data_IF_389042560739
#
_entry.id   IF_389042560739
#
_cell.length_a   1.000
_cell.length_b   1.000
_cell.length_c   1.000
_cell.angle_alpha   90.00
_cell.angle_beta   90.00
_cell.angle_gamma   90.00
#
_symmetry.space_group_name_H-M   'P 1'
#
loop_
_entity.id
_entity.type
_entity.pdbx_description
1 polymer ?
#
# COMPACT_ATOMS: atom_id res chain seq x y z
N UNK A 1 -14.28 13.11 17.24
CA UNK A 1 -14.02 12.19 16.92
C UNK A 1 -14.99 11.58 15.55
N UNK A 2 -14.90 11.07 14.39
CA UNK A 2 -15.76 10.57 13.43
C UNK A 2 -16.44 8.77 14.33
N UNK A 3 -17.19 8.92 14.07
CA UNK A 3 -18.20 7.79 14.57
C UNK A 3 -17.57 6.23 13.53
N UNK A 4 -17.67 4.78 13.40
CA UNK A 4 -17.02 4.31 13.40
C UNK A 4 -17.07 3.92 11.72
N UNK A 5 -18.63 4.04 10.99
CA UNK A 5 -19.01 4.33 9.73
C UNK A 5 -18.56 5.69 9.17
N UNK A 6 -18.61 6.87 9.83
CA UNK A 6 -18.02 8.07 9.58
C UNK A 6 -16.70 7.66 8.94
N UNK A 7 -15.97 7.09 9.61
CA UNK A 7 -14.25 7.09 9.97
C UNK A 7 -13.74 6.18 8.36
N UNK A 8 -14.61 5.16 8.33
CA UNK A 8 -15.12 4.36 7.33
C UNK A 8 -15.59 4.46 5.59
N UNK A 9 -15.85 5.51 5.78
CA UNK A 9 -16.60 6.11 4.54
C UNK A 9 -15.40 7.53 4.12
N UNK A 10 -14.79 8.25 5.34
CA UNK A 10 -13.80 8.89 5.06
C UNK A 10 -13.11 8.43 4.44
N UNK A 11 -12.26 7.35 4.67
CA UNK A 11 -11.31 5.96 4.57
C UNK A 11 -11.92 5.62 2.74
N UNK A 12 -12.74 5.31 2.39
CA UNK A 12 -13.45 5.12 1.53
C UNK A 12 -12.90 6.16 0.18
N UNK A 13 -13.59 7.56 0.54
CA UNK A 13 -13.44 8.78 -0.12
C UNK A 13 -12.25 8.87 -0.40
N UNK A 14 -11.08 9.02 0.73
CA UNK A 14 -9.79 9.18 0.01
C UNK A 14 -9.37 8.03 -0.66
N UNK A 15 -9.64 6.69 -0.88
CA UNK A 15 -9.13 5.57 -1.49
C UNK A 15 -9.97 6.28 -2.89
N UNK A 16 -11.12 6.35 -3.23
CA UNK A 16 -11.30 6.67 -4.45
C UNK A 16 -10.63 7.55 -5.02
N UNK A 17 -10.05 8.78 -3.88
CA UNK A 17 -9.78 9.65 -4.72
C UNK A 17 -8.19 9.18 -5.48
N UNK A 18 -7.53 8.80 -4.41
CA UNK A 18 -6.12 7.72 -4.76
C UNK A 18 -6.39 7.16 -6.10
N UNK A 19 -7.39 6.45 -6.09
CA UNK A 19 -7.87 5.32 -7.45
C UNK A 19 -7.94 6.93 -8.37
N UNK A 20 -8.66 7.57 -8.60
CA UNK A 20 -9.12 8.69 -9.59
C UNK A 20 -7.58 9.08 -10.16
N UNK A 21 -6.93 9.95 -9.19
CA UNK A 21 -5.46 10.20 -9.70
C UNK A 21 -4.62 9.04 -10.43
N UNK A 22 -4.31 8.11 -9.52
CA UNK A 22 -3.28 7.05 -9.93
C UNK A 22 -4.30 6.45 -11.75
N UNK A 23 -5.65 6.22 -11.73
CA UNK A 23 -5.66 6.09 -12.89
C UNK A 23 -5.46 6.93 -14.16
N UNK A 24 -5.55 8.02 -13.58
CA UNK A 24 -5.64 8.99 -14.53
C UNK A 24 -3.89 9.40 -15.43
N UNK A 25 -3.05 8.83 -14.65
CA UNK A 25 -1.73 9.10 -14.82
C UNK A 25 -0.87 8.15 -15.09
N UNK A 26 -1.44 6.83 -15.43
CA UNK A 26 -1.24 5.51 -15.01
C UNK A 26 -0.32 5.25 -15.64
N UNK A 27 0.19 5.40 -17.15
CA UNK A 27 0.95 5.62 -18.54
C UNK A 27 2.48 5.95 -17.62
N UNK A 28 1.98 7.57 -17.27
CA UNK A 28 3.18 7.92 -16.74
C UNK A 28 3.96 7.34 -15.68
N UNK A 29 3.09 6.70 -14.81
CA UNK A 29 3.71 6.03 -13.22
C UNK A 29 4.57 5.07 -13.80
N UNK A 30 4.14 4.37 -15.12
CA UNK A 30 4.64 2.90 -15.57
C UNK A 30 5.94 3.41 -15.95
N UNK A 31 6.20 4.43 -17.04
CA UNK A 31 7.17 4.72 -17.59
C UNK A 31 8.46 5.51 -16.39
N UNK A 32 7.45 6.06 -15.70
CA UNK A 32 8.26 6.80 -14.44
C UNK A 32 9.47 5.33 -13.77
N UNK A 33 8.66 4.74 -13.18
CA UNK A 33 9.22 3.39 -12.65
C UNK A 33 10.28 2.31 -13.51
N UNK A 34 10.03 2.36 -14.88
CA UNK A 34 10.70 1.63 -15.88
C UNK A 34 12.04 2.64 -16.15
N UNK A 35 11.61 3.65 -15.98
CA UNK A 35 12.77 4.37 -16.44
C UNK A 35 14.42 4.47 -15.88
N UNK A 36 14.62 3.50 -14.84
CA UNK A 36 15.50 3.22 -14.22
C UNK A 36 16.41 2.20 -14.80
N UNK A 37 16.12 1.73 -15.71
CA UNK A 37 16.31 0.74 -16.69
C UNK A 37 17.20 1.23 -18.57
N UNK A 38 16.48 2.42 -18.43
CA UNK A 38 17.10 3.50 -19.41
C UNK A 38 19.02 3.43 -19.10
N UNK A 39 19.14 3.67 -17.89
CA UNK A 39 20.29 3.89 -17.35
C UNK A 39 21.32 2.57 -16.69
N UNK A 40 20.16 1.52 -16.65
CA UNK A 40 20.80 0.45 -15.96
C UNK A 40 22.41 0.02 -16.29
N UNK A 41 22.92 -0.21 -17.41
CA UNK A 41 24.18 -0.23 -17.09
C UNK A 41 24.99 0.80 -16.28
N UNK A 42 24.79 1.99 -15.53
CA UNK A 42 25.71 2.98 -14.88
C UNK A 42 25.20 2.44 -13.68
N UNK A 43 24.28 1.70 -13.05
CA UNK A 43 24.01 1.58 -11.84
C UNK A 43 23.78 -0.19 -11.26
N UNK A 44 24.01 -0.86 -12.14
CA UNK A 44 23.60 -2.71 -11.87
C UNK A 44 24.60 -3.10 -11.33
N UNK A 45 26.09 -3.17 -11.22
CA UNK A 45 26.74 -3.62 -10.77
C UNK A 45 27.02 -3.23 -9.66
N UNK A 46 27.11 -1.92 -9.20
CA UNK A 46 26.84 -0.85 -7.96
C UNK A 46 25.77 -1.17 -7.09
N UNK A 47 24.76 -1.66 -7.63
CA UNK A 47 23.60 -2.44 -6.89
C UNK A 47 23.90 -3.59 -6.31
N UNK A 48 23.95 -4.41 -7.30
CA UNK A 48 24.02 -5.92 -6.55
C UNK A 48 25.01 -6.27 -6.14
N UNK A 49 26.18 -5.26 -6.13
CA UNK A 49 27.59 -5.55 -4.92
C UNK A 49 26.79 -5.03 -3.37
N UNK A 50 25.96 -4.17 -3.59
CA UNK A 50 25.36 -3.76 -1.85
C UNK A 50 24.80 -4.73 -1.88
N UNK A 51 24.16 -5.65 -2.32
CA UNK A 51 23.26 -6.57 -2.05
C UNK A 51 23.72 -7.98 -0.86
N UNK A 52 23.00 -7.99 0.38
CA UNK A 52 23.45 -9.09 1.31
C UNK A 52 23.31 -10.14 0.34
N UNK A 53 24.74 -11.16 0.53
CA UNK A 53 24.99 -12.55 -0.14
C UNK A 53 23.78 -13.47 -0.53
N UNK A 54 23.03 -13.80 -1.35
CA UNK A 54 22.10 -14.65 -1.24
C UNK A 54 20.64 -14.07 -1.51
N UNK A 55 20.48 -12.77 -0.97
CA UNK A 55 19.17 -11.96 -1.02
C UNK A 55 18.93 -11.11 -2.10
N UNK A 56 18.02 -11.41 -2.84
CA UNK A 56 17.74 -10.62 -4.16
C UNK A 56 17.09 -9.09 -3.44
N UNK A 57 17.88 -7.91 -3.67
CA UNK A 57 16.93 -7.12 -3.06
C UNK A 57 16.24 -6.07 -4.33
N UNK A 58 15.11 -5.48 -3.65
CA UNK A 58 14.11 -4.82 -5.61
C UNK A 58 14.90 -3.65 -5.48
N UNK A 59 15.45 -3.93 -6.99
CA UNK A 59 16.01 -2.70 -7.37
C UNK A 59 15.48 -1.37 -8.10
N UNK A 60 13.65 -1.43 -7.40
CA UNK A 60 12.93 -0.37 -7.88
C UNK A 60 12.31 -0.23 -6.57
N UNK A 61 13.05 -0.02 -5.07
CA UNK A 61 12.34 0.15 -3.90
C UNK A 61 12.46 1.80 -4.08
N UNK A 62 14.01 2.20 -3.94
CA UNK A 62 13.86 3.72 -3.43
C UNK A 62 13.97 4.71 -4.91
N UNK A 63 13.55 4.02 -6.18
CA UNK A 63 13.05 4.55 -7.20
C UNK A 63 11.60 4.51 -7.66
N UNK A 64 10.97 4.22 -6.82
CA UNK A 64 9.07 4.19 -6.57
C UNK A 64 9.22 5.26 -5.74
N UNK A 65 9.68 5.13 -4.73
CA UNK A 65 9.29 5.60 -3.53
C UNK A 65 9.44 7.42 -4.53
N UNK A 66 10.46 7.60 -5.07
CA UNK A 66 10.68 9.10 -5.65
C UNK A 66 9.65 9.21 -6.94
N UNK A 67 9.28 8.27 -7.44
CA UNK A 67 8.06 8.66 -8.48
C UNK A 67 6.71 8.90 -7.90
N UNK A 68 6.44 8.09 -6.81
CA UNK A 68 5.20 8.55 -6.27
C UNK A 68 4.79 9.75 -5.71
N UNK A 69 6.39 10.17 -4.80
CA UNK A 69 6.48 11.62 -4.09
C UNK A 69 6.60 12.92 -5.13
N UNK A 70 7.23 12.56 -6.69
CA UNK A 70 6.72 13.54 -8.18
C UNK A 70 5.25 13.47 -8.21
N UNK A 71 4.88 12.70 -8.17
CA UNK A 71 3.38 12.32 -8.70
C UNK A 71 2.39 12.75 -7.80
N UNK A 72 2.42 12.40 -6.44
CA UNK A 72 1.60 12.93 -5.35
C UNK A 72 2.20 14.77 -4.91
N UNK A 73 2.90 14.84 -5.51
CA UNK A 73 3.11 16.44 -5.15
C UNK A 73 2.22 17.48 -5.29
N UNK A 74 1.78 17.79 -6.33
CA UNK A 74 0.89 18.97 -7.11
C UNK A 74 -0.59 17.89 -6.82
N UNK A 75 -0.70 17.37 -6.03
CA UNK A 75 -2.05 16.90 -6.02
C UNK A 75 -2.48 17.17 -4.44
N UNK A 76 -1.24 16.68 -3.97
CA UNK A 76 -1.81 17.03 -2.41
C UNK A 76 -0.82 18.16 -1.30
N UNK A 77 -0.15 19.15 -2.47
CA UNK A 77 0.77 20.33 -1.98
C UNK A 77 1.45 20.17 -1.27
N UNK A 78 1.31 20.00 0.05
CA UNK A 78 1.68 20.17 1.70
C UNK A 78 2.32 18.70 1.99
N UNK A 79 3.65 18.24 1.64
CA UNK A 79 4.27 16.69 2.37
C UNK A 79 4.25 17.78 4.16
N UNK A 80 4.09 16.61 4.87
CA UNK A 80 4.51 16.62 6.22
C UNK A 80 5.51 15.83 6.48
N UNK A 81 6.52 16.57 7.02
CA UNK A 81 8.22 16.04 7.05
C UNK A 81 8.24 15.60 8.77
N UNK A 82 7.33 15.19 9.57
CA UNK A 82 7.20 13.56 10.92
C UNK A 82 8.09 13.23 10.37
N UNK A 83 8.95 12.56 11.39
CA UNK A 83 10.13 11.61 11.82
C UNK A 83 9.48 10.38 11.77
N UNK A 84 8.02 10.39 12.10
CA UNK A 84 7.67 9.28 12.21
C UNK A 84 6.07 8.99 11.00
N UNK A 85 6.39 8.18 10.16
CA UNK A 85 5.00 8.37 9.05
C UNK A 85 5.69 7.20 8.18
N UNK A 86 4.77 7.21 7.26
CA UNK A 86 4.53 6.66 6.18
C UNK A 86 6.00 7.03 5.14
N UNK A 87 6.41 6.37 3.45
CA UNK A 87 7.02 6.77 2.65
C UNK A 87 6.46 8.59 2.21
N UNK A 88 5.19 9.00 1.99
CA UNK A 88 4.65 9.76 1.60
C UNK A 88 3.71 10.32 2.79
N UNK A 89 3.52 11.02 3.47
CA UNK A 89 2.72 11.67 4.78
C UNK A 89 2.56 13.29 4.07
N UNK A 90 1.50 13.74 4.43
CA UNK A 90 0.05 14.86 3.69
C UNK A 90 -0.78 15.41 4.84
N UNK A 91 -1.01 16.52 5.05
CA UNK A 91 -1.71 17.02 5.85
C UNK A 91 -2.91 17.67 5.24
N UNK A 92 -3.97 16.96 5.21
CA UNK A 92 -5.15 17.52 4.34
C UNK A 92 -6.28 17.81 5.17
N UNK A 93 -7.16 18.83 5.12
CA UNK A 93 -8.23 19.54 5.77
C UNK A 93 -8.73 18.37 6.90
N UNK A 94 -9.50 16.97 6.31
CA UNK A 94 -10.57 16.20 7.23
C UNK A 94 -9.60 15.17 7.66
N UNK A 95 -7.98 15.26 7.28
CA UNK A 95 -7.39 13.63 7.68
C UNK A 95 -5.60 14.21 7.70
N UNK A 96 -5.02 13.22 8.49
CA UNK A 96 -3.62 12.98 7.54
C UNK A 96 -3.36 11.89 6.96
N UNK A 97 -2.95 11.91 5.98
CA UNK A 97 -2.65 11.10 5.08
C UNK A 97 -1.18 10.26 5.21
N UNK A 98 -1.81 8.86 4.88
CA UNK A 98 -0.27 8.50 4.69
C UNK A 98 -0.35 7.10 3.56
N UNK A 99 0.44 7.07 2.78
CA UNK A 99 0.83 6.40 1.91
C UNK A 99 1.68 5.63 1.47
N UNK A 100 2.15 4.53 1.78
CA UNK A 100 3.17 3.73 1.67
C UNK A 100 3.79 2.79 0.31
N UNK A 101 4.79 2.83 -0.11
CA UNK A 101 5.03 2.07 -1.11
C UNK A 101 5.97 1.44 -0.83
N UNK A 102 5.34 -0.17 -1.51
CA UNK A 102 5.60 -1.20 -1.39
C UNK A 102 6.52 -1.75 -2.68
N UNK A 103 7.53 -2.08 -2.79
CA UNK A 103 7.73 -2.93 -4.18
C UNK A 103 7.99 -4.75 -3.71
N UNK A 104 7.47 -5.58 -4.20
CA UNK A 104 7.99 -6.64 -4.60
C UNK A 104 8.39 -7.46 -5.81
N UNK A 105 9.29 -8.69 -5.44
CA UNK A 105 9.66 -9.57 -6.67
C UNK A 105 8.32 -10.27 -6.90
N UNK A 106 8.61 -10.69 -8.39
CA UNK A 106 7.45 -11.68 -8.71
C UNK A 106 7.84 -13.41 -8.27
N UNK A 107 8.93 -13.43 -8.02
CA UNK A 107 9.78 -14.80 -7.21
C UNK A 107 9.50 -14.39 -6.07
N UNK A 108 8.80 -13.86 -5.51
CA UNK A 108 8.91 -13.77 -3.74
C UNK A 108 7.62 -13.54 -3.42
N UNK A 109 6.50 -14.56 -3.61
CA UNK A 109 5.17 -14.36 -3.17
C UNK A 109 5.38 -14.13 -1.47
N UNK A 110 6.19 -14.63 -1.15
CA UNK A 110 6.07 -14.21 0.61
C UNK A 110 5.73 -12.87 1.19
N UNK A 111 5.70 -11.49 -0.04
CA UNK A 111 5.94 -10.55 -0.07
C UNK A 111 4.56 -9.98 -0.78
N UNK A 112 3.93 -10.48 -1.32
CA UNK A 112 2.67 -9.91 -1.55
C UNK A 112 1.07 -10.90 -1.82
N UNK A 113 1.37 -12.12 -1.95
CA UNK A 113 0.18 -12.99 -1.71
C UNK A 113 -0.97 -12.45 -1.00
N UNK A 114 -1.88 -11.78 -1.04
CA UNK A 114 -2.85 -11.63 0.00
C UNK A 114 -2.31 -10.66 1.02
N UNK A 115 -1.18 -9.96 1.20
CA UNK A 115 -0.88 -9.20 2.34
C UNK A 115 0.08 -8.39 1.71
N UNK A 116 0.38 -7.36 3.21
CA UNK A 116 1.60 -6.17 2.67
C UNK A 116 2.07 -5.83 4.31
N UNK A 117 3.36 -6.07 4.22
CA UNK A 117 4.36 -6.17 5.21
C UNK A 117 3.92 -4.39 5.23
N UNK A 118 3.59 -4.27 7.22
CA UNK A 118 3.85 -2.58 7.35
C UNK A 118 4.25 -2.76 8.77
N UNK A 119 5.33 -1.03 8.67
CA UNK A 119 6.07 -1.53 10.21
C UNK A 119 5.39 -0.40 11.18
N UNK A 120 6.02 -0.47 12.74
CA UNK A 120 5.32 0.02 13.65
C UNK A 120 5.11 1.52 13.50
N UNK A 121 5.44 2.38 11.99
CA UNK A 121 5.74 3.62 11.75
C UNK A 121 4.79 3.74 10.78
N UNK A 122 4.36 2.60 10.08
CA UNK A 122 3.58 2.81 8.50
C UNK A 122 2.00 3.01 8.92
N UNK A 123 1.54 2.49 10.24
CA UNK A 123 0.02 2.28 10.37
C UNK A 123 -0.42 2.60 12.29
N UNK A 124 -1.82 3.05 12.07
CA UNK A 124 -1.93 3.38 13.60
C UNK A 124 -2.82 1.60 13.94
N UNK A 125 -3.02 0.90 12.99
CA UNK A 125 -4.03 -0.32 13.40
C UNK A 125 -3.19 -1.56 13.71
N UNK A 126 -3.14 -2.25 14.97
CA UNK A 126 -2.40 -2.91 16.04
C UNK A 126 -2.42 -3.01 17.16
N UNK A 127 -2.56 -1.70 17.68
CA UNK A 127 -2.17 -1.30 19.01
C UNK A 127 -2.93 -2.53 20.12
N UNK A 128 -4.36 -2.53 19.42
CA UNK A 128 -5.23 -3.83 20.46
C UNK A 128 -4.60 -5.00 20.54
N UNK A 129 -3.78 -5.36 19.41
CA UNK A 129 -3.24 -6.30 18.98
C UNK A 129 -2.10 -7.13 19.75
N UNK A 130 -1.50 -5.91 20.96
CA UNK A 130 -0.38 -6.12 21.36
C UNK A 130 1.34 -5.72 19.77
N UNK A 131 0.55 -5.02 19.10
CA UNK A 131 1.43 -5.01 18.24
C UNK A 131 1.76 -3.38 18.50
N UNK A 132 3.57 -3.09 18.48
CA UNK A 132 3.39 -1.48 19.00
C UNK A 132 3.25 -1.21 17.61
N UNK A 133 2.60 0.10 17.45
CA UNK A 133 2.26 1.11 16.72
C UNK A 133 2.47 2.60 17.01
N UNK A 134 3.35 3.29 16.15
CA UNK A 134 3.77 4.75 16.83
C UNK A 134 2.53 5.50 15.92
N UNK A 135 1.91 5.80 14.78
CA UNK A 135 0.99 6.27 14.67
C UNK A 135 -0.18 6.26 15.63
N UNK A 136 -1.00 7.39 15.59
CA UNK A 136 -1.92 7.87 16.33
C UNK A 136 -3.39 6.97 15.70
N UNK A 137 -4.31 7.15 16.13
CA UNK A 137 -5.76 6.73 15.43
C UNK A 137 -6.37 8.13 15.09
N UNK A 138 -5.96 9.23 15.71
CA UNK A 138 -6.40 10.72 15.24
C UNK A 138 -4.58 11.18 15.43
N UNK A 139 -4.45 12.52 14.94
CA UNK A 139 -3.87 13.13 15.42
C UNK A 139 -4.56 14.80 15.62
N UNK A 140 -3.38 15.82 16.52
CA UNK A 140 -4.09 17.42 16.58
C UNK A 140 -5.54 17.83 16.10
N UNK A 141 -6.59 18.17 16.53
CA UNK A 141 -7.84 18.74 16.10
C UNK A 141 -8.74 17.87 15.45
N UNK A 142 -8.60 16.55 15.92
CA UNK A 142 -9.14 15.54 15.90
C UNK A 142 -9.06 14.73 14.02
N UNK A 143 -8.27 15.09 13.86
CA UNK A 143 -7.68 14.38 12.25
C UNK A 143 -7.51 13.17 12.53
N UNK A 144 -8.20 12.20 11.61
CA UNK A 144 -8.30 10.68 11.65
C UNK A 144 -6.57 10.63 10.70
N UNK A 145 -6.06 9.53 11.27
CA UNK A 145 -4.46 8.92 10.43
C UNK A 145 -5.19 7.92 9.49
N UNK A 146 -5.32 8.07 8.28
CA UNK A 146 -5.56 7.24 7.17
C UNK A 146 -4.29 6.88 6.29
N UNK A 147 -4.28 5.39 6.77
CA UNK A 147 -3.31 4.90 5.85
C UNK A 147 -3.37 3.85 4.82
N UNK A 148 -2.74 4.12 3.57
CA UNK A 148 -3.17 3.66 2.24
C UNK A 148 -1.62 2.78 2.07
N UNK A 149 -1.38 1.77 1.00
CA UNK A 149 0.06 1.72 0.50
C UNK A 149 -0.32 1.67 -1.19
N UNK A 150 1.02 1.07 -2.37
CA UNK A 150 0.63 1.32 -3.24
C UNK A 150 1.57 0.12 -3.24
N UNK A 151 1.46 -1.29 -3.65
CA UNK A 151 2.25 -2.34 -3.86
C UNK A 151 2.35 -2.44 -5.22
N UNK A 152 3.71 -2.60 -5.57
CA UNK A 152 4.37 -2.71 -7.02
C UNK A 152 5.32 -4.16 -7.18
N UNK A 153 4.45 -5.23 -7.94
CA UNK A 153 4.81 -6.26 -8.43
C UNK A 153 5.80 -6.18 -9.55
N UNK A 154 7.20 -7.03 -9.36
CA UNK A 154 7.79 -6.47 -10.98
C UNK A 154 9.06 -7.82 -10.67
N UNK A 155 9.27 -7.65 -11.66
CA UNK A 155 10.91 -8.48 -12.55
C UNK A 155 12.32 -7.56 -12.13
N UNK A 156 13.39 -8.35 -11.10
CA UNK A 156 14.19 -7.46 -10.92
C UNK A 156 15.08 -7.36 -12.18
N UNK A 157 15.33 -5.81 -12.69
CA UNK A 157 16.36 -5.48 -13.60
C UNK A 157 15.51 -5.83 -14.98
N UNK A 158 14.07 -5.89 -14.59
CA UNK A 158 13.45 -5.90 -16.11
C UNK A 158 12.72 -4.87 -16.46
N UNK A 159 12.03 -4.72 -17.24
CA UNK A 159 11.02 -3.81 -17.86
C UNK A 159 9.81 -4.66 -17.51
N UNK A 160 8.67 -3.64 -17.72
CA UNK A 160 7.49 -4.22 -17.38
C UNK A 160 6.62 -4.69 -15.63
N UNK A 161 6.34 -4.00 -15.23
CA UNK A 161 5.44 -3.95 -14.05
C UNK A 161 4.09 -4.99 -14.26
N UNK A 162 4.76 -6.19 -12.97
CA UNK A 162 3.73 -7.13 -13.07
C UNK A 162 1.91 -7.46 -12.72
N UNK A 163 2.33 -6.26 -11.64
CA UNK A 163 0.79 -6.17 -10.71
C UNK A 163 1.43 -4.35 -10.19
N UNK A 164 0.17 -3.04 -9.73
CA UNK A 164 0.06 -2.33 -9.37
C UNK A 164 -0.99 -2.29 -8.43
N UNK A 165 -0.66 -2.44 -6.60
CA UNK A 165 -2.14 -2.81 -6.21
C UNK A 165 -2.46 -1.38 -5.29
N UNK A 166 -3.47 -0.76 -5.59
CA UNK A 166 -3.92 0.23 -4.32
C UNK A 166 -4.94 -0.28 -2.99
N UNK A 167 -4.18 -0.42 -1.66
CA UNK A 167 -4.75 -0.52 -0.66
C UNK A 167 -4.99 0.17 0.79
N UNK A 168 -6.30 0.16 1.13
CA UNK A 168 -6.55 0.82 2.22
C UNK A 168 -6.44 0.07 3.45
N UNK A 169 -5.63 0.49 4.50
CA UNK A 169 -5.55 -0.27 5.79
C UNK A 169 -5.87 0.45 6.68
N UNK A 170 -7.18 -0.07 7.53
CA UNK A 170 -8.20 0.21 8.20
C UNK A 170 -7.23 1.68 9.39
N UNK A 171 -8.02 2.18 9.83
CA UNK A 171 -7.60 2.93 11.12
C UNK A 171 -7.77 1.98 12.15
N UNK A 172 -6.72 2.64 13.68
CA UNK A 172 -6.81 1.45 14.61
C UNK A 172 -8.22 1.64 15.42
N UNK A 173 -8.78 2.60 15.60
CA UNK A 173 -10.12 2.66 15.52
C UNK A 173 -11.18 1.72 15.49
N UNK A 174 -11.09 1.37 14.29
CA UNK A 174 -11.34 -0.13 13.87
C UNK A 174 -11.25 -1.33 14.14
N UNK A 175 -11.01 -1.43 14.76
CA UNK A 175 -10.09 -2.44 15.56
C UNK A 175 -10.73 -3.67 16.06
N UNK A 176 -11.99 -2.71 16.60
CA UNK A 176 -12.88 -3.92 17.12
C UNK A 176 -13.74 -4.54 16.07
N UNK A 177 -14.11 -3.97 14.36
CA UNK A 177 -14.55 -4.33 13.66
C UNK A 177 -14.00 -5.32 12.84
N UNK A 178 -12.90 -5.28 12.55
CA UNK A 178 -11.55 -5.82 11.71
C UNK A 178 -11.16 -7.07 12.59
N UNK A 179 -10.50 -6.36 13.76
CA UNK A 179 -10.13 -7.87 14.52
C UNK A 179 -8.40 -8.29 14.58
N UNK A 180 -8.37 -9.31 15.26
CA UNK A 180 -6.76 -9.81 14.64
C UNK A 180 -6.83 -11.33 13.85
N UNK A 181 -7.66 -10.95 12.94
CA UNK A 181 -7.96 -12.06 11.47
C UNK A 181 -6.92 -11.42 10.30
N UNK A 182 -6.87 -10.00 10.22
CA UNK A 182 -6.63 -9.48 9.24
C UNK A 182 -4.92 -8.95 9.70
N UNK A 183 -4.41 -9.80 10.76
CA UNK A 183 -3.34 -9.45 11.06
C UNK A 183 -2.24 -10.70 11.50
N UNK A 184 -0.98 -10.89 10.73
CA UNK A 184 -0.38 -12.04 10.49
C UNK A 184 0.87 -11.34 11.17
N UNK A 185 1.81 -12.19 11.72
CA UNK A 185 3.34 -12.46 12.17
C UNK A 185 4.09 -11.73 10.94
N UNK A 186 4.86 -10.32 11.16
CA UNK A 186 5.61 -9.90 10.34
C UNK A 186 7.44 -11.24 9.74
N UNK A 187 7.95 -10.54 9.22
CA UNK A 187 9.66 -10.83 9.05
C UNK A 187 9.81 -11.47 10.46
N UNK A 188 10.07 -10.39 11.35
CA UNK A 188 10.54 -10.45 12.70
C UNK A 188 10.01 -11.26 13.54
N UNK A 189 8.59 -12.00 13.33
CA UNK A 189 7.86 -12.98 14.26
C UNK A 189 7.40 -11.89 15.21
N UNK A 190 6.51 -12.64 15.73
CA UNK A 190 5.74 -11.58 17.10
C UNK A 190 6.92 -11.28 18.10
N UNK A 191 7.69 -12.36 18.36
CA UNK A 191 8.83 -11.30 19.84
C UNK A 191 9.82 -10.62 19.67
N UNK A 192 9.46 -10.27 18.13
CA UNK A 192 10.38 -8.68 17.61
C UNK A 192 9.09 -7.53 17.76
N UNK A 193 8.07 -7.63 17.55
CA UNK A 193 7.10 -6.93 17.48
C UNK A 193 7.34 -5.63 16.67
N UNK A 194 8.37 -5.82 15.73
CA UNK A 194 8.50 -4.47 14.78
C UNK A 194 8.24 -4.12 13.58
N UNK A 195 7.07 -5.43 13.12
CA UNK A 195 6.88 -5.13 12.05
C UNK A 195 5.33 -6.57 12.06
N UNK A 196 4.02 -6.20 11.17
CA UNK A 196 3.11 -6.99 11.29
C UNK A 196 2.98 -6.87 9.41
N UNK A 197 1.82 -8.12 9.40
CA UNK A 197 1.15 -8.28 7.84
C UNK A 197 -0.04 -8.08 7.71
N UNK A 198 -0.06 -7.30 7.03
CA UNK A 198 -1.95 -6.82 7.07
C UNK A 198 -2.14 -7.79 5.80
N UNK A 199 -3.23 -8.47 5.98
CA UNK A 199 -3.91 -9.41 5.57
C UNK A 199 -4.73 -9.52 4.93
N UNK A 200 -5.32 -8.38 3.58
CA UNK A 200 -6.19 -8.03 3.33
C UNK A 200 -6.90 -8.97 2.19
N UNK A 201 -6.40 -10.10 2.34
CA UNK A 201 -7.73 -11.01 1.47
C UNK A 201 -8.11 -12.31 2.87
N UNK A 202 -8.02 -11.77 3.71
CA UNK A 202 -8.71 -12.16 4.79
C UNK A 202 -10.44 -11.16 4.98
N UNK A 203 -10.02 -9.80 4.63
CA UNK A 203 -11.08 -8.73 4.51
C UNK A 203 -10.77 -7.87 3.79
N UNK A 204 -11.38 -8.30 2.68
CA UNK A 204 -11.17 -7.36 1.90
C UNK A 204 -11.91 -6.35 1.35
N UNK A 205 -13.37 -6.15 1.97
CA UNK A 205 -14.37 -5.20 2.07
C UNK A 205 -13.71 -3.98 3.46
N UNK A 206 -14.04 -2.67 3.10
CA UNK A 206 -15.07 -1.56 3.91
C UNK A 206 -15.95 -2.55 4.24
N UNK A 207 -16.16 -3.11 5.69
CA UNK A 207 -16.93 -4.18 6.30
C UNK A 207 -18.55 -3.55 6.29
N UNK A 208 -18.25 -2.19 7.50
CA UNK A 208 -19.21 -1.56 7.66
C UNK A 208 -20.34 -1.01 6.26
N UNK A 209 -19.43 -0.31 5.51
CA UNK A 209 -20.10 -0.29 4.07
C UNK A 209 -20.55 -1.08 3.51
N UNK A 210 -20.15 -2.23 3.24
CA UNK A 210 -20.95 -3.14 2.75
C UNK A 210 -21.80 -3.71 3.34
N UNK A 211 -21.43 -3.53 4.91
CA UNK A 211 -23.26 -3.88 5.32
C UNK A 211 -24.08 -3.02 5.46
N UNK A 212 -24.10 -1.51 5.67
CA UNK A 212 -24.74 -0.90 4.61
C UNK A 212 -25.54 -0.60 4.24
N UNK A 213 -24.43 -0.24 3.01
CA UNK A 213 -24.98 -0.39 1.22
C UNK A 213 -25.78 -1.90 0.42
N UNK A 214 -25.54 -3.06 1.40
CA UNK A 214 -25.85 -4.46 0.67
C UNK A 214 -24.65 -4.29 -0.53
N UNK A 215 -23.58 -3.73 -0.86
CA UNK A 215 -22.33 -4.09 -1.87
C UNK A 215 -21.29 -4.50 -1.29
N UNK A 216 -20.71 -4.83 -2.82
CA UNK A 216 -19.19 -5.24 -2.46
C UNK A 216 -18.29 -4.05 -2.83
N UNK A 217 -17.75 -3.34 -1.40
CA UNK A 217 -16.75 -2.31 -1.41
C UNK A 217 -15.72 -2.96 -1.11
N UNK A 218 -14.47 -2.91 -2.09
CA UNK A 218 -13.46 -3.24 -1.80
C UNK A 218 -12.12 -2.31 -1.10
N UNK A 219 -11.32 -2.62 -0.16
CA UNK A 219 -10.76 -1.80 0.71
C UNK A 219 -9.26 -2.56 -0.62
N UNK A 220 -9.00 -2.84 -1.73
CA UNK A 220 -7.98 -3.05 -2.57
C UNK A 220 -9.00 -2.84 -4.20
N UNK A 221 -7.73 -2.44 -5.11
CA UNK A 221 -7.90 -1.96 -6.34
C UNK A 221 -6.78 -2.84 -6.99
N UNK A 222 -6.77 -3.35 -7.81
CA UNK A 222 -5.74 -3.67 -8.81
C UNK A 222 -5.84 -2.23 -9.71
N UNK A 223 -4.86 -1.51 -9.76
CA UNK A 223 -4.90 -0.25 -10.91
C UNK A 223 -4.20 -1.16 -11.96
N UNK A 224 -3.66 -2.42 -12.24
CA UNK A 224 -2.66 -3.13 -13.28
C UNK A 224 -2.76 -4.04 -12.80
N UNK A 225 -2.84 -5.36 -13.71
CA UNK A 225 -2.32 -6.61 -13.86
C UNK A 225 -1.80 -6.30 -15.27
N UNK A 226 -0.32 -7.72 -15.18
CA UNK A 226 -0.02 -8.16 -16.29
C UNK A 226 -1.21 -9.47 -17.21
N UNK A 227 -1.05 -9.12 -17.97
CA UNK A 227 -2.86 -10.05 -18.93
C UNK A 227 -2.28 -11.47 -18.65
N UNK A 228 -1.12 -11.91 -18.74
CA UNK A 228 -0.35 -12.97 -18.22
C UNK A 228 -0.85 -13.88 -16.98
N UNK A 229 -0.97 -12.88 -16.04
CA UNK A 229 -1.21 -13.28 -14.71
C UNK A 229 -2.87 -13.50 -14.22
N UNK A 230 -3.13 -13.68 -13.44
CA UNK A 230 -4.44 -14.42 -13.08
C UNK A 230 -4.37 -13.63 -10.98
N UNK A 231 -5.38 -12.74 -11.06
CA UNK A 231 -5.73 -11.88 -10.00
C UNK A 231 -5.22 -13.12 -8.64
N UNK A 232 -6.18 -13.74 -8.55
CA UNK A 232 -6.08 -14.71 -7.38
C UNK A 232 -4.41 -15.03 -7.19
N UNK A 233 -3.49 -15.53 -8.16
CA UNK A 233 -2.10 -16.12 -8.04
C UNK A 233 -1.78 -14.59 -6.60
N UNK A 234 -2.24 -13.40 -7.04
CA UNK A 234 -1.93 -11.97 -6.00
C UNK A 234 -2.41 -11.55 -4.91
N UNK A 235 -4.10 -11.70 -5.24
CA UNK A 235 -5.00 -10.82 -4.26
C UNK A 235 -5.30 -12.51 -3.53
N UNK A 236 -5.23 -13.56 -3.77
CA UNK A 236 -5.40 -15.26 -2.88
C UNK A 236 -7.03 -14.55 -2.53
N UNK A 237 -8.01 -14.30 -3.49
CA UNK A 237 -9.38 -14.50 -3.69
C UNK A 237 -10.01 -14.14 -5.01
N UNK A 238 -11.32 -14.75 -4.65
CA UNK A 238 -11.99 -14.50 -6.04
C UNK A 238 -12.55 -13.23 -6.14
N UNK A 239 -12.59 -12.83 -7.94
CA UNK A 239 -13.60 -10.73 -7.44
C UNK A 239 -12.81 -9.70 -7.37
N UNK A 240 -11.35 -10.16 -7.37
CA UNK A 240 -10.35 -9.01 -6.47
C UNK A 240 -10.54 -7.70 -7.95
N UNK A 241 -11.07 -6.91 -7.95
CA UNK A 241 -11.26 -5.81 -8.64
C UNK A 241 -10.17 -5.05 -9.29
N UNK A 242 -10.07 -5.33 -10.24
CA UNK A 242 -9.02 -5.09 -11.80
C UNK A 242 -9.66 -3.60 -12.38
N UNK A 243 -9.07 -2.73 -12.08
CA UNK A 243 -9.39 -1.79 -13.18
C UNK A 243 -8.60 -2.21 -14.82
N UNK A 244 -9.77 -2.61 -15.94
CA UNK A 244 -9.40 -3.02 -17.27
C UNK A 244 -8.76 -2.11 -18.10
N UNK A 245 -7.69 -1.74 -18.23
CA UNK A 245 -7.11 -1.28 -19.48
C UNK A 245 -7.62 -2.50 -20.41
N UNK A 246 -8.44 -2.13 -20.91
CA UNK A 246 -8.90 -2.59 -22.60
C UNK A 246 -7.39 -1.71 -23.59
N UNK A 247 -6.57 -2.38 -23.49
CA UNK A 247 -5.27 -2.06 -24.34
C UNK A 247 -5.74 -2.71 -25.37
N UNK A 248 -6.73 -1.70 -26.60
CA UNK A 248 -6.23 -2.19 -27.92
C UNK A 248 -4.84 -1.83 -28.75
#
# INVERSE_FOLDING_TARGET
MLDDIELEELEWEYFKMLKLYLKQDFTHILEGLDSRLKIKENWYENFIQTARKGYKASDLDTGAERIFHHFFAPIFKFPNSAPVGADLMYELPEAILHVDIKTALIDNPADYKGKINVATNQTSYGKKANIRTNLPEYYLKNKPCLTYAIQIIHEHAKPGIKALILISIPNGQLFSIYGKSVIKSGKGGYEKGRDFRYHYAEEPYFKLLKEKYKKDIFRIEFLYLDKDLLSKKIAVFDNAPIWKQTQD
#
